data_IF_804898586973
#
_entry.id   IF_804898586973
#
_cell.length_a   1.000
_cell.length_b   1.000
_cell.length_c   1.000
_cell.angle_alpha   90.00
_cell.angle_beta   90.00
_cell.angle_gamma   90.00
#
_symmetry.space_group_name_H-M   'P 1'
#
loop_
_entity.id
_entity.type
_entity.pdbx_description
1 polymer ?
#
# COMPACT_ATOMS: atom_id res chain seq x y z
N UNK A 1 28.65 -3.04 -93.86
CA UNK A 1 28.56 -3.30 -92.43
C UNK A 1 27.51 -2.14 -91.68
N UNK A 2 26.35 -3.54 -91.18
CA UNK A 2 26.22 -3.76 -89.77
C UNK A 2 25.13 -2.91 -89.31
N UNK A 3 24.23 -2.81 -88.99
CA UNK A 3 23.57 -2.29 -87.65
C UNK A 3 21.91 -2.41 -87.93
N UNK A 4 21.26 -3.92 -87.26
CA UNK A 4 19.95 -3.64 -86.26
C UNK A 4 19.33 -4.62 -85.70
N UNK A 5 19.47 -4.54 -84.63
CA UNK A 5 18.89 -5.24 -83.89
C UNK A 5 18.14 -4.19 -83.71
N UNK A 6 16.36 -4.57 -83.25
CA UNK A 6 15.99 -5.28 -81.94
C UNK A 6 14.25 -5.77 -82.02
N UNK A 7 13.95 -6.39 -81.54
CA UNK A 7 12.73 -6.35 -80.68
C UNK A 7 11.50 -7.69 -80.83
N UNK A 8 10.91 -8.69 -80.34
CA UNK A 8 9.72 -9.32 -80.47
C UNK A 8 9.36 -10.37 -79.79
N UNK A 9 8.78 -9.95 -78.53
CA UNK A 9 8.22 -11.07 -77.89
C UNK A 9 7.38 -12.26 -78.16
N UNK A 10 7.65 -13.28 -77.50
CA UNK A 10 6.69 -14.58 -77.84
C UNK A 10 6.55 -15.55 -75.99
N UNK A 11 5.76 -15.83 -75.64
CA UNK A 11 5.57 -16.39 -74.62
C UNK A 11 5.37 -18.13 -74.33
N UNK A 12 6.01 -18.42 -73.17
CA UNK A 12 5.13 -19.34 -72.44
C UNK A 12 6.09 -20.12 -71.39
N UNK A 13 5.93 -20.39 -70.26
CA UNK A 13 4.44 -20.60 -69.23
C UNK A 13 4.11 -20.15 -67.92
N UNK A 14 3.17 -19.85 -67.49
CA UNK A 14 2.86 -19.45 -66.44
C UNK A 14 1.95 -20.43 -65.37
N UNK A 15 2.65 -21.56 -65.20
CA UNK A 15 2.08 -22.59 -64.59
C UNK A 15 2.83 -23.04 -63.14
N UNK A 16 3.90 -22.26 -62.88
CA UNK A 16 4.11 -22.17 -61.42
C UNK A 16 3.91 -21.37 -60.14
N UNK A 17 3.13 -20.47 -60.41
CA UNK A 17 2.45 -19.21 -59.58
C UNK A 17 1.11 -19.74 -59.88
N UNK A 18 0.56 -20.80 -59.87
CA UNK A 18 -0.60 -20.19 -59.44
C UNK A 18 -1.09 -21.51 -58.29
N UNK A 19 0.29 -22.14 -58.03
CA UNK A 19 0.01 -22.90 -56.89
C UNK A 19 0.97 -22.77 -55.82
N UNK A 20 0.90 -22.01 -55.52
CA UNK A 20 1.48 -21.23 -54.28
C UNK A 20 0.14 -20.15 -54.17
N UNK A 21 -0.66 -20.08 -54.57
CA UNK A 21 -1.90 -19.23 -53.64
C UNK A 21 -2.95 -20.00 -53.56
N UNK A 22 -2.87 -20.87 -53.05
CA UNK A 22 -4.09 -22.30 -52.45
C UNK A 22 -2.95 -22.81 -51.37
N UNK A 23 -2.88 -21.76 -49.95
CA UNK A 23 -2.55 -22.80 -48.94
C UNK A 23 -3.11 -21.35 -47.97
N UNK A 24 -4.00 -20.19 -48.63
CA UNK A 24 -4.94 -19.85 -47.53
C UNK A 24 -6.04 -20.54 -47.34
N UNK A 25 -6.03 -21.22 -46.31
CA UNK A 25 -6.95 -22.36 -46.20
C UNK A 25 -6.36 -23.93 -45.75
N UNK A 26 -5.26 -23.94 -45.09
CA UNK A 26 -5.39 -25.54 -44.39
C UNK A 26 -7.23 -25.84 -43.36
N UNK A 27 -7.69 -26.79 -43.49
CA UNK A 27 -8.78 -26.96 -42.92
C UNK A 27 -8.17 -27.03 -41.66
N UNK A 28 -8.67 -26.31 -40.21
CA UNK A 28 -8.47 -25.87 -38.89
C UNK A 28 -8.57 -27.50 -38.65
N UNK A 29 -7.57 -27.79 -37.82
CA UNK A 29 -7.22 -29.39 -37.23
C UNK A 29 -8.16 -29.69 -36.32
N UNK A 30 -9.36 -30.41 -36.43
CA UNK A 30 -10.47 -30.38 -35.79
C UNK A 30 -9.70 -30.80 -34.14
N UNK A 31 -10.53 -30.57 -33.39
CA UNK A 31 -10.41 -30.57 -31.57
C UNK A 31 -10.21 -31.68 -31.35
N UNK A 32 -9.23 -32.28 -30.56
CA UNK A 32 -9.09 -33.78 -30.32
C UNK A 32 -9.02 -33.77 -28.48
N UNK A 33 -9.08 -35.17 -28.05
CA UNK A 33 -9.65 -34.73 -26.39
C UNK A 33 -10.84 -35.33 -26.09
N UNK A 34 -10.98 -34.93 -24.29
CA UNK A 34 -12.41 -35.27 -23.37
C UNK A 34 -12.99 -34.38 -23.36
N UNK A 35 -12.84 -33.29 -24.08
CA UNK A 35 -13.30 -31.92 -24.55
C UNK A 35 -13.47 -31.61 -25.87
N UNK A 36 -13.14 -32.14 -26.72
CA UNK A 36 -13.44 -32.04 -28.42
C UNK A 36 -14.68 -31.45 -28.88
N UNK A 37 -15.68 -32.22 -28.30
CA UNK A 37 -16.86 -31.46 -28.70
C UNK A 37 -17.20 -30.12 -27.72
N UNK A 38 -16.62 -29.69 -27.29
CA UNK A 38 -16.47 -27.98 -26.24
C UNK A 38 -15.69 -27.30 -27.46
N UNK A 39 -15.03 -27.60 -28.03
CA UNK A 39 -13.58 -26.68 -28.73
C UNK A 39 -14.16 -26.42 -30.10
N UNK A 40 -13.40 -25.40 -30.58
CA UNK A 40 -14.00 -24.68 -32.40
C UNK A 40 -12.69 -24.58 -33.36
N UNK A 41 -12.39 -25.08 -34.48
CA UNK A 41 -11.13 -25.04 -34.93
C UNK A 41 -10.24 -25.33 -34.71
N UNK A 42 -8.98 -24.32 -34.72
CA UNK A 42 -7.77 -24.59 -33.69
C UNK A 42 -7.76 -24.10 -32.51
N UNK A 43 -8.49 -24.64 -31.67
CA UNK A 43 -8.82 -24.72 -30.16
C UNK A 43 -8.16 -25.99 -29.49
N UNK A 44 -7.41 -25.38 -28.70
CA UNK A 44 -7.05 -26.52 -27.64
C UNK A 44 -6.85 -26.25 -26.44
N UNK A 45 -7.18 -27.52 -25.35
CA UNK A 45 -7.23 -27.64 -23.77
C UNK A 45 -5.77 -27.52 -23.31
N UNK A 46 -5.10 -26.61 -22.69
CA UNK A 46 -3.88 -25.95 -22.17
C UNK A 46 -4.02 -26.96 -20.92
N UNK A 47 -5.16 -26.70 -19.93
CA UNK A 47 -5.66 -27.12 -18.72
C UNK A 47 -6.90 -27.60 -18.46
N UNK A 48 -7.03 -27.97 -17.03
CA UNK A 48 -8.37 -27.88 -17.03
C UNK A 48 -8.41 -27.27 -15.45
N UNK A 49 -9.43 -27.19 -14.82
CA UNK A 49 -9.92 -26.86 -13.15
C UNK A 49 -11.10 -26.94 -12.96
N UNK A 50 -11.82 -27.41 -11.96
CA UNK A 50 -12.99 -27.97 -11.62
C UNK A 50 -13.05 -27.02 -10.02
N UNK A 51 -14.32 -26.63 -9.98
CA UNK A 51 -14.75 -25.92 -8.98
C UNK A 51 -16.32 -26.48 -8.75
N UNK A 52 -16.46 -27.48 -7.98
CA UNK A 52 -17.82 -27.53 -7.68
C UNK A 52 -18.40 -28.26 -9.16
N UNK A 53 -19.97 -28.03 -9.45
CA UNK A 53 -20.30 -28.27 -10.82
C UNK A 53 -19.71 -27.76 -11.94
N UNK A 54 -18.78 -26.57 -12.00
CA UNK A 54 -18.03 -26.50 -12.89
C UNK A 54 -17.00 -26.63 -13.34
N UNK A 55 -16.50 -26.82 -14.80
CA UNK A 55 -15.14 -27.02 -15.04
C UNK A 55 -14.80 -25.73 -16.18
N UNK A 56 -13.29 -25.21 -15.32
CA UNK A 56 -12.82 -24.49 -16.26
C UNK A 56 -12.02 -24.81 -17.08
N UNK A 57 -12.03 -24.69 -18.51
CA UNK A 57 -11.42 -25.02 -19.44
C UNK A 57 -9.99 -23.93 -20.39
N UNK A 58 -8.89 -24.10 -19.88
CA UNK A 58 -7.79 -23.39 -20.82
C UNK A 58 -7.45 -23.71 -22.13
N UNK A 59 -8.19 -22.41 -22.92
CA UNK A 59 -8.01 -22.40 -24.17
C UNK A 59 -6.84 -21.97 -24.45
N UNK A 60 -5.75 -22.65 -25.20
CA UNK A 60 -4.65 -21.89 -26.26
C UNK A 60 -5.72 -22.17 -27.74
N UNK A 61 -5.92 -20.89 -28.34
CA UNK A 61 -6.10 -20.32 -29.97
C UNK A 61 -4.89 -20.53 -30.61
N UNK A 62 -4.55 -20.77 -31.60
CA UNK A 62 -3.31 -21.14 -32.68
C UNK A 62 -4.31 -20.13 -33.87
N UNK A 63 -4.12 -19.08 -33.96
CA UNK A 63 -4.04 -19.15 -35.44
C UNK A 63 -3.49 -19.29 -36.60
N UNK A 64 -3.52 -19.93 -37.70
CA UNK A 64 -2.91 -20.19 -38.84
C UNK A 64 -2.97 -18.90 -39.79
N UNK A 65 -1.48 -18.26 -39.13
CA UNK A 65 -0.94 -17.11 -40.63
C UNK A 65 0.46 -17.41 -39.72
N UNK A 66 0.87 -18.58 -40.11
CA UNK A 66 3.02 -18.19 -40.34
C UNK A 66 2.79 -17.48 -38.85
N UNK A 67 4.75 -18.24 -39.62
CA UNK A 67 5.43 -18.05 -37.84
C UNK A 67 6.28 -16.29 -37.62
N UNK A 68 5.54 -15.40 -38.59
CA UNK A 68 5.60 -14.43 -38.18
C UNK A 68 4.60 -13.28 -37.39
N UNK A 69 3.38 -13.80 -37.72
CA UNK A 69 2.42 -13.12 -37.20
C UNK A 69 1.16 -14.30 -36.08
N UNK A 70 1.90 -14.99 -35.43
CA UNK A 70 0.44 -16.20 -34.76
C UNK A 70 0.39 -15.57 -33.19
N UNK A 71 -1.16 -15.04 -33.72
CA UNK A 71 -1.60 -14.14 -32.40
C UNK A 71 -1.91 -15.31 -31.40
N UNK A 72 -1.34 -15.58 -30.11
CA UNK A 72 -1.65 -16.79 -29.57
C UNK A 72 -2.82 -15.87 -28.75
N UNK A 73 -3.66 -16.62 -28.93
CA UNK A 73 -4.71 -15.98 -27.36
C UNK A 73 -4.87 -16.73 -26.55
N UNK A 74 -4.70 -16.99 -25.54
CA UNK A 74 -5.20 -17.59 -23.75
C UNK A 74 -6.50 -17.07 -23.75
N UNK A 75 -7.65 -17.83 -23.59
CA UNK A 75 -8.56 -17.15 -22.90
C UNK A 75 -9.08 -18.45 -22.10
N UNK A 76 -10.26 -18.80 -21.34
CA UNK A 76 -11.18 -19.90 -20.54
C UNK A 76 -12.36 -19.98 -20.95
N UNK A 77 -12.60 -21.06 -20.64
CA UNK A 77 -13.82 -21.39 -21.14
C UNK A 77 -14.92 -22.11 -20.04
N UNK A 78 -15.94 -22.16 -19.38
CA UNK A 78 -16.74 -22.41 -18.17
C UNK A 78 -17.65 -23.29 -19.06
N UNK A 79 -17.77 -24.51 -17.84
CA UNK A 79 -18.77 -25.54 -18.29
C UNK A 79 -19.62 -25.45 -16.98
N UNK A 80 -20.88 -25.71 -17.11
CA UNK A 80 -21.57 -26.26 -16.61
C UNK A 80 -22.02 -27.75 -16.78
N UNK A 81 -21.54 -29.06 -15.60
CA UNK A 81 -21.84 -29.76 -15.90
C UNK A 81 -21.23 -30.35 -17.50
N UNK A 82 -22.32 -30.67 -18.67
CA UNK A 82 -21.64 -30.84 -20.16
C UNK A 82 -22.43 -29.81 -21.09
N UNK A 83 -22.37 -28.97 -20.50
CA UNK A 83 -22.86 -27.47 -21.13
C UNK A 83 -21.97 -25.87 -21.40
N UNK A 84 -21.67 -25.76 -22.08
CA UNK A 84 -20.80 -24.35 -22.00
C UNK A 84 -21.57 -23.33 -21.28
N UNK A 85 -21.35 -22.72 -20.53
CA UNK A 85 -22.07 -21.32 -19.89
C UNK A 85 -21.48 -20.09 -19.98
N UNK A 86 -19.80 -19.98 -20.42
CA UNK A 86 -19.13 -18.79 -20.65
C UNK A 86 -17.95 -19.51 -21.78
N UNK A 87 -18.44 -18.93 -22.63
CA UNK A 87 -17.78 -19.33 -23.91
C UNK A 87 -16.07 -18.80 -24.02
N UNK A 88 -16.03 -17.37 -24.01
CA UNK A 88 -14.71 -16.97 -23.41
C UNK A 88 -14.64 -15.78 -22.59
N UNK A 89 -13.18 -15.95 -21.48
CA UNK A 89 -13.15 -14.95 -20.22
C UNK A 89 -11.29 -14.80 -20.31
N UNK A 90 -11.43 -13.54 -20.07
CA UNK A 90 -9.69 -13.87 -19.96
C UNK A 90 -9.02 -14.27 -18.80
N UNK A 91 -9.29 -14.18 -17.32
CA UNK A 91 -8.95 -14.78 -16.29
C UNK A 91 -10.29 -14.87 -15.43
N UNK A 92 -10.42 -16.18 -14.62
CA UNK A 92 -11.96 -16.54 -13.73
C UNK A 92 -10.97 -16.99 -12.70
N UNK A 93 -11.57 -16.37 -11.64
CA UNK A 93 -10.82 -16.97 -10.13
C UNK A 93 -12.09 -18.08 -9.33
N UNK A 94 -12.20 -18.85 -8.55
CA UNK A 94 -12.73 -19.30 -7.84
C UNK A 94 -12.87 -18.49 -6.46
N UNK A 95 -14.28 -18.10 -6.22
CA UNK A 95 -14.67 -17.07 -4.83
C UNK A 95 -15.13 -18.09 -3.40
N UNK A 96 -13.71 -18.58 -3.15
CA UNK A 96 -13.63 -18.84 -1.67
C UNK A 96 -14.71 -18.55 -0.80
N UNK A 97 -15.72 -19.39 0.17
CA UNK A 97 -16.37 -18.73 0.95
C UNK A 97 -17.79 -18.47 0.88
N UNK A 98 -18.12 -18.19 -0.56
CA UNK A 98 -19.75 -18.00 -1.11
C UNK A 98 -20.59 -18.39 -0.49
N UNK A 99 -20.48 -19.78 0.46
CA UNK A 99 -21.32 -20.77 0.76
C UNK A 99 -21.61 -22.18 -0.03
N UNK A 100 -21.16 -21.63 -1.68
CA UNK A 100 -21.55 -22.85 -2.53
C UNK A 100 -20.68 -22.11 -3.84
N UNK A 101 -19.96 -23.57 -4.11
CA UNK A 101 -19.17 -23.30 -5.62
C UNK A 101 -19.46 -22.00 -6.60
N UNK A 102 -18.35 -21.13 -6.23
CA UNK A 102 -18.83 -19.77 -7.15
C UNK A 102 -17.24 -19.21 -7.66
N UNK A 103 -17.37 -18.82 -8.97
CA UNK A 103 -16.39 -18.56 -10.10
C UNK A 103 -16.53 -17.04 -10.48
N UNK A 104 -15.56 -16.38 -10.07
CA UNK A 104 -15.30 -14.85 -10.15
C UNK A 104 -14.55 -14.16 -11.41
N UNK A 105 -15.20 -13.16 -12.44
CA UNK A 105 -14.44 -12.27 -13.12
C UNK A 105 -14.64 -11.43 -13.61
N UNK A 106 -13.66 -10.17 -14.13
CA UNK A 106 -13.91 -8.88 -14.28
C UNK A 106 -14.56 -9.06 -16.02
N UNK A 107 -15.84 -8.46 -15.72
CA UNK A 107 -16.75 -7.49 -17.10
C UNK A 107 -15.95 -7.07 -17.95
N UNK A 108 -15.34 -7.18 -18.91
CA UNK A 108 -14.66 -6.28 -20.06
C UNK A 108 -15.13 -5.16 -19.90
N UNK A 109 -13.58 -3.94 -19.93
CA UNK A 109 -14.26 -2.69 -20.65
C UNK A 109 -14.48 -1.04 -19.56
N UNK A 110 -13.21 -1.71 -18.15
CA UNK A 110 -13.21 -0.51 -17.50
C UNK A 110 -14.80 0.01 -16.41
N UNK A 111 -15.67 -0.61 -16.83
CA UNK A 111 -17.16 -0.55 -15.92
C UNK A 111 -17.50 -0.52 -14.59
N UNK A 112 -16.14 -1.03 -14.00
CA UNK A 112 -15.34 -1.76 -12.46
C UNK A 112 -16.89 -2.97 -12.09
N UNK A 113 -17.48 -3.98 -13.01
CA UNK A 113 -18.18 -4.55 -12.92
C UNK A 113 -17.53 -6.15 -12.18
N UNK A 114 -18.16 -6.92 -11.70
CA UNK A 114 -17.72 -7.88 -11.99
C UNK A 114 -18.60 -8.77 -12.19
N UNK A 115 -18.48 -9.77 -12.96
CA UNK A 115 -19.38 -11.21 -12.74
C UNK A 115 -19.17 -12.21 -11.73
N UNK A 116 -20.17 -12.80 -11.38
CA UNK A 116 -20.31 -13.86 -10.63
C UNK A 116 -21.07 -14.91 -10.99
N UNK A 117 -20.87 -16.17 -11.19
CA UNK A 117 -21.51 -17.21 -11.59
C UNK A 117 -21.41 -18.19 -10.34
N UNK A 118 -22.28 -18.89 -10.09
CA UNK A 118 -22.73 -20.31 -8.85
C UNK A 118 -23.85 -20.79 -9.19
N UNK A 119 -24.15 -21.85 -8.54
CA UNK A 119 -25.17 -22.68 -8.96
C UNK A 119 -26.39 -22.26 -7.73
N UNK A 120 -27.59 -22.05 -7.94
CA UNK A 120 -29.22 -21.71 -7.87
C UNK A 120 -30.41 -22.59 -8.08
N UNK A 121 -30.65 -23.85 -7.19
CA UNK A 121 -31.81 -24.84 -7.32
C UNK A 121 -31.05 -25.73 -8.62
N UNK A 122 -30.02 -25.97 -8.47
CA UNK A 122 -29.36 -27.13 -9.69
C UNK A 122 -29.02 -26.64 -11.18
N UNK A 123 -28.77 -24.97 -11.41
CA UNK A 123 -29.18 -24.39 -12.54
C UNK A 123 -27.92 -23.40 -11.95
N UNK A 124 -26.61 -23.17 -13.50
CA UNK A 124 -26.09 -21.98 -13.37
C UNK A 124 -26.75 -20.66 -13.28
N UNK A 125 -26.48 -19.94 -12.77
CA UNK A 125 -26.95 -18.46 -12.32
C UNK A 125 -26.00 -17.29 -12.23
N UNK A 126 -25.97 -16.28 -13.08
CA UNK A 126 -25.28 -14.89 -13.01
C UNK A 126 -25.35 -13.87 -12.62
N UNK A 127 -24.60 -12.69 -11.47
CA UNK A 127 -25.04 -12.01 -11.02
C UNK A 127 -23.77 -10.74 -11.62
N UNK A 128 -24.66 -10.33 -11.87
CA UNK A 128 -23.38 -8.90 -11.58
C UNK A 128 -23.54 -7.89 -10.78
N UNK A 129 -22.17 -7.30 -10.23
CA UNK A 129 -21.90 -6.86 -9.48
C UNK A 129 -21.47 -5.29 -9.64
N UNK A 130 -21.49 -4.64 -9.52
CA UNK A 130 -21.12 -2.98 -9.54
C UNK A 130 -20.03 -2.60 -8.56
N UNK A 131 -18.81 -2.76 -8.51
CA UNK A 131 -17.77 -2.36 -7.56
C UNK A 131 -17.66 -0.69 -7.82
N UNK A 132 -18.30 -0.14 -8.69
CA UNK A 132 -18.00 1.15 -9.00
C UNK A 132 -16.88 1.96 -9.75
N UNK A 133 -16.93 3.01 -10.85
CA UNK A 133 -15.93 2.99 -12.17
C UNK A 133 -14.82 3.30 -11.23
N UNK A 134 -13.73 3.21 -11.30
CA UNK A 134 -12.40 2.92 -10.65
C UNK A 134 -11.34 1.99 -9.97
N UNK A 135 -12.23 0.93 -10.09
CA UNK A 135 -11.91 -0.56 -9.60
C UNK A 135 -10.67 -1.11 -9.94
N UNK A 136 -9.99 -0.23 -11.35
CA UNK A 136 -8.64 -0.93 -11.48
C UNK A 136 -7.27 0.17 -11.67
N UNK A 137 -6.48 -0.05 -10.74
CA UNK A 137 -5.25 0.50 -10.73
C UNK A 137 -4.51 -0.95 -11.63
N UNK A 138 -3.83 -1.20 -13.20
CA UNK A 138 -3.32 -1.83 -13.70
C UNK A 138 -2.56 -3.15 -13.15
N UNK A 139 -2.57 -2.97 -11.96
CA UNK A 139 -1.42 -4.25 -11.29
C UNK A 139 -1.99 -5.99 -11.12
N UNK A 140 -1.50 -6.73 -11.57
CA UNK A 140 -1.57 -7.89 -11.54
C UNK A 140 -2.70 -8.20 -10.55
N UNK A 141 -3.56 -8.84 -10.24
CA UNK A 141 -4.86 -9.35 -9.05
C UNK A 141 -5.53 -8.24 -8.60
N UNK A 142 -5.73 -6.73 -8.96
CA UNK A 142 -6.91 -6.27 -8.60
C UNK A 142 -8.30 -6.51 -9.22
N UNK A 143 -7.92 -7.18 -10.44
CA UNK A 143 -9.50 -7.34 -10.88
C UNK A 143 -10.00 -8.45 -10.71
N UNK A 144 -9.98 -9.15 -9.27
CA UNK A 144 -10.78 -10.14 -8.45
C UNK A 144 -10.97 -9.53 -7.20
N UNK A 145 -10.06 -8.91 -6.85
CA UNK A 145 -10.12 -8.00 -5.60
C UNK A 145 -9.30 -9.20 -4.70
N UNK A 146 -9.00 -8.75 -3.51
CA UNK A 146 -8.02 -9.24 -2.34
C UNK A 146 -9.10 -9.97 -1.34
N UNK A 147 -8.42 -11.32 -1.25
CA UNK A 147 -9.17 -12.32 0.05
C UNK A 147 -8.99 -11.83 0.95
N UNK A 148 -9.25 -11.36 2.17
CA UNK A 148 -9.36 -10.62 3.21
C UNK A 148 -9.80 -11.69 4.25
N UNK A 149 -10.97 -12.52 4.13
CA UNK A 149 -11.49 -13.11 4.93
C UNK A 149 -12.07 -14.62 3.97
N UNK A 150 -12.67 -15.78 4.03
CA UNK A 150 -13.49 -16.67 3.69
C UNK A 150 -14.98 -15.76 3.31
N UNK A 151 -14.76 -15.79 2.26
CA UNK A 151 -16.35 -15.25 1.64
C UNK A 151 -15.89 -13.63 0.82
N UNK A 152 -14.76 -12.85 1.28
CA UNK A 152 -14.92 -11.62 1.53
C UNK A 152 -13.78 -10.97 0.44
N UNK A 153 -13.79 -10.58 0.15
CA UNK A 153 -12.80 -9.62 -0.77
C UNK A 153 -12.26 -8.35 -1.24
N UNK A 154 -11.71 -7.65 -0.72
CA UNK A 154 -11.31 -6.28 -0.80
C UNK A 154 -10.82 -5.87 -2.25
N UNK A 155 -11.06 -4.79 -2.21
CA UNK A 155 -11.17 -3.48 -3.80
C UNK A 155 -10.65 -2.35 -3.15
N UNK A 156 -9.34 -1.83 -3.68
CA UNK A 156 -8.61 -0.73 -2.67
C UNK A 156 -9.16 0.92 -3.26
N UNK A 157 -9.93 0.73 -4.51
CA UNK A 157 -10.28 1.69 -5.36
C UNK A 157 -10.95 2.61 -5.16
N UNK A 158 -10.40 3.96 -4.86
CA UNK A 158 -11.49 5.45 -4.56
C UNK A 158 -12.10 5.08 -3.59
N UNK A 159 -11.39 4.93 -2.18
CA UNK A 159 -11.78 4.67 -0.62
C UNK A 159 -12.29 3.03 -0.14
N UNK A 160 -12.06 1.70 -1.04
CA UNK A 160 -12.05 1.08 -0.99
C UNK A 160 -13.78 0.11 -1.23
N UNK A 161 -14.11 -0.49 -1.52
CA UNK A 161 -15.25 -1.75 -1.57
C UNK A 161 -14.86 -3.24 -1.12
N UNK A 162 -15.53 -3.48 -0.39
CA UNK A 162 -15.90 -5.27 0.49
C UNK A 162 -16.98 -6.07 -0.47
N UNK A 163 -16.51 -6.77 -0.95
CA UNK A 163 -17.35 -7.94 -1.49
C UNK A 163 -17.82 -9.23 -0.84
N UNK A 164 -18.83 -9.36 0.04
CA UNK A 164 -19.05 -10.71 0.23
C UNK A 164 -19.70 -10.89 -0.42
N UNK A 165 -19.58 -12.90 0.37
CA UNK A 165 -20.58 -13.92 -0.53
C UNK A 165 -21.20 -14.22 0.32
N UNK A 166 -22.63 -14.66 -0.42
CA UNK A 166 -23.71 -15.07 0.11
C UNK A 166 -24.54 -14.73 1.26
N UNK A 167 -25.49 -13.90 1.41
CA UNK A 167 -26.54 -13.06 0.17
C UNK A 167 -24.94 -11.95 -0.57
N UNK A 168 -24.83 -12.20 -1.80
CA UNK A 168 -23.91 -11.34 -2.35
C UNK A 168 -24.03 -9.80 -1.94
N UNK A 169 -23.34 -9.26 -1.46
CA UNK A 169 -23.27 -7.82 -1.02
C UNK A 169 -22.21 -6.93 -1.64
N UNK A 170 -22.51 -5.66 -1.88
CA UNK A 170 -21.39 -4.90 -1.75
C UNK A 170 -21.32 -3.66 -0.61
N UNK A 171 -19.90 -3.78 -0.40
CA UNK A 171 -19.98 -2.55 0.77
C UNK A 171 -19.21 -1.48 0.13
N UNK A 172 -19.21 -0.22 -0.02
CA UNK A 172 -18.71 1.11 -0.03
C UNK A 172 -18.35 0.87 1.44
N UNK A 173 -16.26 1.33 1.32
CA UNK A 173 -16.27 1.82 2.07
C UNK A 173 -16.30 3.37 2.97
N UNK A 174 -16.13 4.09 3.85
CA UNK A 174 -16.22 4.75 4.75
C UNK A 174 -14.52 5.76 4.22
N UNK A 175 -14.55 6.71 3.59
CA UNK A 175 -13.33 6.92 3.45
C UNK A 175 -12.54 7.86 4.49
N UNK A 176 -10.99 7.42 4.37
CA UNK A 176 -9.81 7.55 5.24
C UNK A 176 -10.16 8.85 5.91
N UNK A 177 -8.76 9.13 5.65
CA UNK A 177 -8.16 10.67 5.36
C UNK A 177 -8.00 11.41 4.23
N UNK A 178 -8.47 12.74 3.83
CA UNK A 178 -7.79 13.53 2.87
C UNK A 178 -8.45 14.57 2.85
N UNK A 179 -7.28 16.15 3.07
CA UNK A 179 -7.87 17.05 1.88
C UNK A 179 -6.19 17.93 1.40
N UNK A 180 -5.45 17.51 2.26
CA UNK A 180 -3.76 18.16 2.41
C UNK A 180 -3.00 17.45 2.89
N UNK A 181 -2.75 16.30 3.30
CA UNK A 181 -1.97 15.36 2.90
C UNK A 181 -1.52 14.62 4.14
N UNK A 182 -2.37 14.41 5.17
CA UNK A 182 -2.26 13.07 6.86
C UNK A 182 -2.65 11.69 6.08
N UNK A 183 -2.59 11.26 4.66
CA UNK A 183 -3.34 10.10 4.17
C UNK A 183 -3.37 8.77 4.98
N UNK A 184 -4.23 7.91 5.43
CA UNK A 184 -4.50 7.21 5.45
C UNK A 184 -5.52 6.57 4.37
N UNK A 185 -5.12 6.00 3.52
CA UNK A 185 -6.15 4.84 2.19
C UNK A 185 -5.31 3.11 2.15
N UNK A 186 -5.19 2.67 2.95
CA UNK A 186 -5.42 1.04 3.03
C UNK A 186 -6.27 0.63 3.94
N UNK A 187 -6.95 -0.52 3.77
CA UNK A 187 -7.88 -1.06 4.75
C UNK A 187 -6.57 -2.02 5.37
N UNK A 188 -6.25 -2.35 7.05
CA UNK A 188 -5.91 -2.91 7.64
C UNK A 188 -6.62 -4.31 8.48
N UNK A 189 -7.56 -3.43 8.70
CA UNK A 189 -8.68 -4.66 9.14
C UNK A 189 -10.62 -4.36 9.53
N UNK A 190 -10.78 -4.76 10.04
CA UNK A 190 -12.47 -4.96 9.90
C UNK A 190 -12.55 -5.12 11.10
N UNK A 191 -13.46 -4.33 12.09
CA UNK A 191 -14.29 -4.88 12.99
C UNK A 191 -15.08 -5.88 13.57
N UNK A 192 -15.13 -7.12 14.41
CA UNK A 192 -15.40 -8.13 14.28
C UNK A 192 -17.21 -8.27 14.23
N UNK A 193 -17.93 -7.15 14.11
CA UNK A 193 -19.53 -6.60 13.69
C UNK A 193 -19.71 -6.11 12.47
N UNK A 194 -18.55 -6.08 11.62
CA UNK A 194 -18.17 -4.88 10.80
C UNK A 194 -18.46 -3.35 10.73
N UNK A 195 -18.83 -2.68 11.53
CA UNK A 195 -19.22 -1.59 11.84
C UNK A 195 -18.19 -0.48 11.76
N UNK A 196 -17.20 -0.96 11.98
CA UNK A 196 -15.78 -0.60 12.37
C UNK A 196 -14.48 -0.62 11.34
N UNK A 197 -14.00 -0.03 10.07
CA UNK A 197 -12.78 -0.31 9.65
C UNK A 197 -11.26 0.54 9.86
N UNK A 198 -10.49 -0.27 9.94
CA UNK A 198 -8.98 0.23 10.49
C UNK A 198 -7.89 0.15 9.01
N UNK A 199 -7.59 1.45 8.91
CA UNK A 199 -6.85 1.79 8.01
C UNK A 199 -5.37 2.45 8.21
N UNK A 200 -4.61 2.17 7.23
CA UNK A 200 -3.20 2.22 7.04
C UNK A 200 -2.91 3.42 5.92
N UNK A 201 -1.56 4.23 6.18
CA UNK A 201 -1.02 5.33 5.28
C UNK A 201 -0.29 5.01 4.15
N UNK A 202 0.20 3.69 4.79
CA UNK A 202 1.13 2.86 3.74
C UNK A 202 0.73 1.55 3.66
N UNK A 203 0.93 0.48 2.71
CA UNK A 203 0.54 -1.04 2.58
C UNK A 203 2.07 -1.77 3.47
N UNK A 204 2.94 -1.29 2.67
CA UNK A 204 4.26 -1.69 2.64
C UNK A 204 4.98 -1.02 4.33
N UNK A 205 4.74 -0.05 4.68
CA UNK A 205 5.50 1.01 6.17
C UNK A 205 4.55 1.41 6.71
N UNK A 206 3.17 0.62 7.34
CA UNK A 206 2.39 1.55 7.76
C UNK A 206 2.74 2.38 9.40
N UNK A 207 2.50 3.46 9.51
CA UNK A 207 3.25 4.59 10.09
C UNK A 207 1.98 5.15 10.94
N UNK A 208 0.93 4.65 10.56
CA UNK A 208 -0.83 5.43 11.75
C UNK A 208 -1.80 4.33 11.27
N UNK A 209 -2.31 4.14 12.34
CA UNK A 209 -4.17 3.20 12.28
C UNK A 209 -4.90 4.69 12.43
N UNK A 210 -5.91 4.79 11.50
CA UNK A 210 -7.16 5.70 11.74
C UNK A 210 -8.76 4.58 11.86
N UNK A 211 -9.05 4.48 12.54
CA UNK A 211 -10.51 3.95 12.98
C UNK A 211 -11.69 4.21 12.10
N UNK A 212 -12.18 3.72 11.48
CA UNK A 212 -13.35 4.85 10.72
C UNK A 212 -14.53 3.79 11.19
N UNK A 213 -15.60 4.14 10.97
CA UNK A 213 -17.21 4.19 11.64
C UNK A 213 -17.78 3.94 10.08
N UNK A 214 -18.83 2.85 9.97
CA UNK A 214 -19.71 2.59 8.87
C UNK A 214 -20.11 4.06 8.12
N UNK A 215 -20.41 5.15 9.40
CA UNK A 215 -21.12 6.13 8.70
C UNK A 215 -20.60 7.66 8.97
N UNK A 216 -18.76 6.94 8.69
CA UNK A 216 -17.92 8.16 8.34
C UNK A 216 -16.55 8.68 9.69
N UNK A 217 -17.71 8.51 11.07
CA UNK A 217 -17.04 8.40 12.17
C UNK A 217 -15.72 7.99 12.54
N UNK A 218 -14.96 9.24 12.74
CA UNK A 218 -13.54 9.43 12.57
C UNK A 218 -12.53 8.95 14.20
N UNK A 219 -12.02 7.96 14.58
CA UNK A 219 -11.08 8.07 15.86
C UNK A 219 -9.72 8.85 15.76
N UNK A 220 -9.16 9.02 16.59
CA UNK A 220 -7.84 10.07 16.67
C UNK A 220 -6.71 8.89 15.80
N UNK A 221 -5.99 9.16 14.79
CA UNK A 221 -4.74 7.98 14.51
C UNK A 221 -4.19 7.69 15.22
N UNK A 222 -3.87 6.62 15.57
CA UNK A 222 -2.63 5.97 16.49
C UNK A 222 -1.34 5.77 15.72
N UNK A 223 -0.13 5.95 15.80
CA UNK A 223 0.78 6.02 15.50
C UNK A 223 1.30 4.35 15.73
N UNK A 224 2.10 3.97 15.07
CA UNK A 224 2.39 2.57 14.41
C UNK A 224 3.83 2.25 14.74
N UNK A 225 4.36 1.14 15.34
CA UNK A 225 5.83 0.75 15.52
C UNK A 225 6.07 0.32 13.74
N UNK A 226 7.66 0.66 13.63
CA UNK A 226 7.76 0.38 12.29
C UNK A 226 8.13 -1.52 12.19
N UNK A 227 7.18 -1.95 12.12
CA UNK A 227 7.20 -3.09 11.72
C UNK A 227 6.67 -3.19 10.58
N UNK A 228 7.74 -3.61 9.41
CA UNK A 228 7.16 -3.46 8.47
C UNK A 228 6.42 -4.66 8.42
N UNK A 229 5.04 -5.14 7.57
CA UNK A 229 4.74 -6.27 7.15
C UNK A 229 5.57 -6.87 5.80
N UNK A 230 5.96 -8.59 6.60
CA UNK A 230 6.75 -9.11 5.63
C UNK A 230 5.89 -10.13 4.63
N UNK A 231 6.03 -10.38 3.59
CA UNK A 231 5.70 -10.92 2.65
C UNK A 231 6.48 -12.17 3.20
N UNK A 232 5.29 -13.74 3.46
CA UNK A 232 5.64 -15.15 3.05
C UNK A 232 5.61 -15.29 1.63
N UNK A 233 6.32 -16.59 1.24
CA UNK A 233 6.49 -16.88 -0.02
C UNK A 233 5.53 -17.49 -0.37
N UNK A 234 4.35 -17.43 0.50
CA UNK A 234 3.15 -18.44 0.00
C UNK A 234 2.02 -17.07 0.09
N UNK A 235 2.19 -16.46 0.26
CA UNK A 235 1.19 -15.05 0.10
C UNK A 235 0.38 -15.06 -1.60
N UNK A 236 -0.86 -14.63 -1.28
CA UNK A 236 -1.82 -14.99 -2.13
C UNK A 236 -2.11 -13.68 -3.25
N UNK A 237 -1.40 -12.37 -2.44
CA UNK A 237 -2.18 -11.44 -1.98
C UNK A 237 -1.23 -10.51 -1.57
N UNK A 238 -0.68 -9.30 -2.30
CA UNK A 238 0.08 -8.05 -1.55
C UNK A 238 -0.59 -7.55 -0.21
N UNK A 239 -1.97 -7.42 -0.01
CA UNK A 239 -2.20 -7.33 1.20
C UNK A 239 -2.78 -8.13 2.13
N UNK A 240 -2.74 -9.54 1.94
CA UNK A 240 -2.12 -10.81 3.09
C UNK A 240 -0.78 -10.04 4.32
N UNK A 241 0.15 -9.66 3.77
CA UNK A 241 1.17 -9.38 4.87
C UNK A 241 0.51 -8.62 5.91
N UNK A 242 -0.30 -7.07 5.29
CA UNK A 242 -0.79 -6.10 6.37
C UNK A 242 -2.00 -6.56 6.70
N UNK A 243 -3.01 -7.18 6.40
CA UNK A 243 -3.80 -8.06 7.64
C UNK A 243 -3.39 -8.68 8.32
N UNK A 244 -2.44 -9.68 8.21
CA UNK A 244 -1.84 -10.62 9.31
C UNK A 244 -0.53 -9.70 10.01
N UNK A 245 -0.23 -8.49 10.25
CA UNK A 245 0.48 -7.45 10.43
C UNK A 245 -0.32 -7.31 11.40
N UNK A 246 -1.61 -6.70 11.07
CA UNK A 246 -2.44 -6.03 11.94
C UNK A 246 -3.49 -6.92 13.12
N UNK A 247 -3.32 -8.39 12.31
CA UNK A 247 -4.00 -9.21 13.40
C UNK A 247 -3.15 -9.46 14.03
N UNK A 248 -1.82 -9.89 14.47
CA UNK A 248 -0.49 -9.92 14.96
C UNK A 248 -0.12 -8.58 16.37
N UNK A 249 -0.79 -7.30 15.51
CA UNK A 249 0.07 -6.43 16.28
C UNK A 249 -1.18 -5.68 17.16
N UNK A 250 -2.26 -5.72 16.84
CA UNK A 250 -3.00 -5.01 17.07
C UNK A 250 -4.52 -6.00 17.63
N UNK A 251 -5.28 -5.68 18.50
CA UNK A 251 -6.82 -6.12 18.84
C UNK A 251 -7.89 -5.03 18.83
N UNK A 252 -9.06 -5.77 18.68
CA UNK A 252 -10.01 -4.55 18.43
C UNK A 252 -10.81 -4.47 19.96
N UNK A 253 -10.93 -3.27 20.41
CA UNK A 253 -12.20 -3.28 21.55
C UNK A 253 -12.88 -1.84 21.59
N UNK A 254 -13.77 -1.94 22.45
CA UNK A 254 -14.60 -0.68 22.56
C UNK A 254 -14.42 0.32 23.70
N UNK A 255 -14.28 1.75 23.43
CA UNK A 255 -13.89 2.65 23.81
C UNK A 255 -15.18 2.94 25.39
N UNK A 256 -14.89 4.16 25.67
CA UNK A 256 -15.85 4.37 27.30
C UNK A 256 -17.15 4.82 26.21
N UNK A 257 -17.35 4.98 25.14
CA UNK A 257 -18.50 5.24 24.74
C UNK A 257 -19.11 4.43 23.74
N UNK A 258 -18.66 2.81 23.97
CA UNK A 258 -19.44 1.84 23.24
C UNK A 258 -18.61 1.63 21.53
N UNK A 259 -17.92 2.49 21.13
CA UNK A 259 -17.64 3.02 20.33
C UNK A 259 -15.85 1.91 19.67
N UNK A 260 -15.91 1.31 18.97
CA UNK A 260 -14.75 0.55 18.15
C UNK A 260 -13.46 1.51 18.23
N UNK A 261 -12.27 0.64 18.73
CA UNK A 261 -11.20 0.70 18.91
C UNK A 261 -9.87 -0.15 18.83
N UNK A 262 -8.86 0.06 18.21
CA UNK A 262 -7.79 -0.45 17.92
C UNK A 262 -6.98 -0.16 19.23
N UNK A 263 -5.93 -1.29 20.05
CA UNK A 263 -5.41 -1.43 20.99
C UNK A 263 -4.18 -2.24 20.33
N UNK A 264 -3.05 -1.75 20.53
CA UNK A 264 -1.66 -2.71 20.28
C UNK A 264 -2.11 -3.95 21.76
N UNK A 265 -1.35 -5.21 20.75
CA UNK A 265 -1.43 -6.66 21.07
C UNK A 265 -0.38 -6.49 22.57
N UNK A 266 0.57 -5.75 22.32
CA UNK A 266 1.50 -5.74 23.04
C UNK A 266 2.26 -4.16 23.78
N UNK A 267 2.25 -4.19 24.82
CA UNK A 267 2.79 -2.96 25.66
C UNK A 267 3.91 -2.33 25.08
N UNK A 268 3.86 -1.07 24.84
CA UNK A 268 5.53 -0.09 24.43
C UNK A 268 6.66 -0.98 25.63
N UNK A 269 7.75 -0.78 25.02
CA UNK A 269 8.50 -0.61 25.49
C UNK A 269 8.66 -0.02 26.74
N UNK A 270 9.18 0.16 27.66
CA UNK A 270 9.72 1.19 28.62
C UNK A 270 10.58 1.89 28.11
N UNK A 271 10.46 3.18 27.68
CA UNK A 271 11.56 4.17 27.15
C UNK A 271 12.32 4.40 28.20
N UNK A 272 13.56 5.16 27.78
CA UNK A 272 14.68 5.38 28.94
C UNK A 272 14.32 6.56 29.37
N UNK A 273 13.14 7.62 28.67
CA UNK A 273 12.61 8.72 28.78
C UNK A 273 11.09 9.16 28.99
N UNK A 274 10.89 10.06 28.69
CA UNK A 274 9.27 10.75 28.10
C UNK A 274 8.88 9.81 26.77
N UNK A 275 7.84 9.78 26.79
CA UNK A 275 6.74 8.88 25.63
C UNK A 275 7.48 10.17 24.47
N UNK A 276 7.02 11.91 25.17
CA UNK A 276 7.05 12.51 23.72
C UNK A 276 8.27 12.75 23.29
N UNK A 277 9.46 12.81 24.35
CA UNK A 277 11.11 12.79 23.54
C UNK A 277 11.55 11.50 22.93
N UNK A 278 10.52 10.30 23.27
CA UNK A 278 11.14 8.85 23.05
C UNK A 278 11.06 8.57 21.10
N UNK A 279 9.73 9.47 20.90
CA UNK A 279 9.31 9.94 19.62
C UNK A 279 10.23 9.86 18.46
N UNK A 280 11.79 10.35 19.25
CA UNK A 280 12.35 11.48 18.60
C UNK A 280 13.60 11.05 18.78
N UNK A 281 13.69 10.58 19.64
CA UNK A 281 14.97 9.88 19.98
C UNK A 281 15.41 8.09 20.16
N UNK A 282 14.09 7.56 19.73
CA UNK A 282 13.87 5.64 19.90
C UNK A 282 12.78 5.41 19.22
N UNK A 283 12.76 4.99 17.49
CA UNK A 283 11.14 5.22 17.10
C UNK A 283 10.75 3.91 17.45
N UNK A 284 11.22 2.70 17.73
CA UNK A 284 11.07 1.51 18.00
C UNK A 284 10.15 1.58 19.20
N UNK A 285 10.15 2.51 19.89
CA UNK A 285 10.06 2.87 21.21
C UNK A 285 8.78 3.61 21.50
N UNK A 286 9.12 4.91 20.62
CA UNK A 286 8.89 5.91 21.07
C UNK A 286 7.36 6.14 20.03
N UNK A 287 7.17 5.44 19.03
CA UNK A 287 6.05 5.34 18.01
C UNK A 287 4.95 4.51 18.53
N UNK A 288 5.25 4.04 19.09
CA UNK A 288 4.08 2.75 20.30
C UNK A 288 3.61 3.48 21.14
N UNK A 289 4.28 4.55 22.04
CA UNK A 289 3.26 5.70 22.67
C UNK A 289 2.32 6.45 21.72
N UNK A 290 0.98 6.54 22.16
CA UNK A 290 0.11 7.10 21.43
C UNK A 290 -0.25 8.30 21.95
N UNK A 291 -0.99 9.40 21.44
CA UNK A 291 -1.39 10.96 22.33
C UNK A 291 -2.84 10.66 22.29
N UNK A 292 -4.01 10.21 21.77
CA UNK A 292 -5.23 10.26 21.37
C UNK A 292 -6.01 10.14 22.75
N UNK A 293 -7.00 10.74 22.67
CA UNK A 293 -7.49 11.70 24.33
C UNK A 293 -8.36 10.61 24.34
N UNK A 294 -8.87 9.44 23.69
CA UNK A 294 -9.96 8.52 23.77
C UNK A 294 -9.76 7.26 23.98
N UNK A 295 -8.32 7.08 23.67
CA UNK A 295 -7.75 5.56 23.26
C UNK A 295 -7.32 4.90 24.88
N UNK A 296 -7.55 4.12 25.35
CA UNK A 296 -7.19 3.54 26.77
C UNK A 296 -5.63 3.24 26.70
N UNK A 297 -5.00 2.90 25.38
CA UNK A 297 -3.43 2.65 25.24
C UNK A 297 -2.71 3.80 25.30
N UNK A 298 -3.27 4.91 25.19
CA UNK A 298 -2.54 6.57 24.98
C UNK A 298 -2.36 7.16 26.48
N UNK A 299 -1.15 7.95 25.69
CA UNK A 299 -0.74 8.46 26.93
C UNK A 299 -1.64 9.41 27.71
N UNK A 300 -2.17 10.13 29.04
CA UNK A 300 -3.07 10.43 29.63
C UNK A 300 -2.84 12.08 29.80
N UNK A 301 -3.99 12.63 30.16
CA UNK A 301 -3.56 14.09 30.13
C UNK A 301 -3.53 14.91 28.57
N UNK A 302 -3.33 14.19 27.21
CA UNK A 302 -3.41 14.83 26.03
C UNK A 302 -4.18 14.68 25.67
N UNK A 303 -4.83 16.55 24.80
CA UNK A 303 -6.34 16.25 24.28
C UNK A 303 -6.11 16.88 23.15
N UNK A 304 -6.97 17.03 21.98
CA UNK A 304 -7.38 17.75 21.37
C UNK A 304 -6.87 19.02 21.32
N UNK A 305 -6.19 20.02 20.24
CA UNK A 305 -6.06 21.41 19.98
C UNK A 305 -7.32 21.71 19.38
N UNK A 306 -8.03 22.91 19.99
CA UNK A 306 -9.28 23.52 19.22
C UNK A 306 -8.76 24.74 18.27
N UNK A 307 -9.29 25.10 16.82
CA UNK A 307 -9.30 25.61 16.69
C UNK A 307 -9.20 27.42 17.28
N UNK A 308 -8.32 28.10 16.95
CA UNK A 308 -7.67 29.59 17.63
C UNK A 308 -7.08 29.25 18.88
N UNK A 309 -6.87 27.87 19.74
CA UNK A 309 -6.02 27.91 20.96
C UNK A 309 -4.93 28.33 20.92
N UNK A 310 -3.89 27.97 19.61
CA UNK A 310 -2.32 28.49 19.33
C UNK A 310 -2.29 29.69 17.84
N UNK A 311 -2.42 30.44 18.33
CA UNK A 311 -3.18 31.24 16.68
C UNK A 311 -1.48 31.96 16.29
N UNK A 312 -0.57 31.99 17.26
CA UNK A 312 0.88 32.10 16.85
C UNK A 312 1.63 31.63 16.25
N UNK A 313 1.26 29.91 16.64
CA UNK A 313 2.12 28.71 15.92
C UNK A 313 0.93 28.61 14.13
N UNK A 314 -0.20 28.31 14.66
CA UNK A 314 -1.29 28.46 13.32
C UNK A 314 -1.86 29.42 12.84
N UNK A 315 -0.74 30.15 11.70
CA UNK A 315 -1.62 31.11 11.27
C UNK A 315 -3.26 31.13 10.69
N UNK A 316 -3.65 32.43 10.90
CA UNK A 316 -5.31 32.55 10.38
C UNK A 316 -6.25 31.70 11.29
N UNK A 317 -5.80 31.19 12.40
CA UNK A 317 -6.70 30.05 13.69
C UNK A 317 -6.96 28.48 13.02
N UNK A 318 -6.08 28.19 11.90
CA UNK A 318 -6.51 26.95 11.41
C UNK A 318 -5.41 25.91 12.22
N UNK A 319 -5.99 25.04 12.97
CA UNK A 319 -5.22 24.24 13.46
C UNK A 319 -5.17 22.62 12.75
N UNK A 320 -3.75 21.80 12.42
CA UNK A 320 -4.04 20.90 11.25
C UNK A 320 -5.16 20.19 12.23
N UNK A 321 -5.84 19.23 11.94
CA UNK A 321 -6.49 17.71 12.21
C UNK A 321 -5.62 17.11 12.80
N UNK A 322 -6.20 16.65 14.56
CA UNK A 322 -5.63 15.56 15.35
C UNK A 322 -4.36 16.31 15.88
N UNK A 323 -4.09 17.85 16.08
CA UNK A 323 -3.03 18.56 16.80
C UNK A 323 -3.17 18.21 18.07
N UNK A 324 -2.33 18.32 19.55
CA UNK A 324 -2.64 17.91 20.65
C UNK A 324 -1.91 19.18 21.23
N UNK A 325 -2.72 19.06 22.49
CA UNK A 325 -2.10 20.21 23.83
C UNK A 325 -1.45 19.04 24.25
N UNK A 326 -0.30 19.49 25.54
CA UNK A 326 0.16 17.98 26.39
C UNK A 326 -0.74 18.42 27.71
N UNK A 327 -0.42 18.05 28.79
CA UNK A 327 -0.35 17.95 30.19
C UNK A 327 -0.13 19.52 30.81
N UNK A 328 -0.43 19.73 31.65
CA UNK A 328 -0.05 21.24 32.19
C UNK A 328 1.25 20.96 33.09
N UNK A 329 2.24 21.69 32.15
CA UNK A 329 3.72 21.90 33.24
C UNK A 329 4.60 20.94 32.34
N UNK A 330 4.26 19.94 30.78
CA UNK A 330 4.97 19.46 30.57
C UNK A 330 6.05 19.63 30.05
N UNK A 331 7.59 19.16 29.89
CA UNK A 331 8.51 19.66 29.20
C UNK A 331 9.34 18.50 28.80
N UNK A 332 9.59 18.94 27.53
CA UNK A 332 10.57 18.01 27.19
C UNK A 332 11.21 18.43 26.15
N UNK A 333 12.70 17.88 26.22
CA UNK A 333 14.30 18.63 26.14
C UNK A 333 14.33 20.07 26.76
N UNK A 334 14.18 19.70 28.08
CA UNK A 334 14.24 21.17 28.88
C UNK A 334 13.29 22.29 28.60
N UNK A 335 12.29 22.17 27.49
CA UNK A 335 11.45 23.17 27.25
C UNK A 335 10.10 22.88 27.19
N UNK A 336 8.95 24.07 28.01
CA UNK A 336 7.72 23.85 27.90
C UNK A 336 7.49 23.57 26.77
N UNK A 337 6.66 22.41 26.52
CA UNK A 337 5.90 21.97 25.10
C UNK A 337 4.49 22.75 24.83
N UNK A 338 4.13 22.74 23.63
CA UNK A 338 2.94 23.83 23.81
C UNK A 338 2.37 22.98 22.79
N UNK A 339 2.75 22.07 21.47
CA UNK A 339 1.82 21.27 20.81
C UNK A 339 2.17 19.80 19.75
N UNK A 340 1.68 18.87 20.41
CA UNK A 340 2.17 17.91 19.06
C UNK A 340 1.29 17.62 17.93
N UNK A 341 2.14 17.65 16.93
CA UNK A 341 1.00 17.34 15.14
C UNK A 341 1.84 16.39 14.57
N UNK A 342 0.68 15.40 14.48
CA UNK A 342 0.76 14.34 13.74
C UNK A 342 0.82 14.90 12.00
N UNK A 343 2.01 14.58 11.60
CA UNK A 343 2.21 15.31 9.79
C UNK A 343 2.58 14.02 8.86
N UNK A 344 2.48 14.32 7.78
CA UNK A 344 3.21 13.62 6.52
C UNK A 344 5.03 13.83 6.59
N UNK A 345 5.62 12.89 6.72
CA UNK A 345 6.95 12.89 6.12
C UNK A 345 7.35 13.06 4.53
N UNK A 346 7.87 14.15 4.24
CA UNK A 346 8.17 14.28 2.92
C UNK A 346 8.62 12.78 2.16
N UNK A 347 8.79 12.11 2.34
CA UNK A 347 9.65 10.80 1.69
C UNK A 347 9.03 9.41 2.15
N UNK A 348 7.98 9.48 2.69
CA UNK A 348 6.61 8.46 2.79
C UNK A 348 6.62 8.24 4.33
N UNK A 349 5.48 7.49 4.62
CA UNK A 349 4.86 7.65 5.90
C UNK A 349 4.58 8.73 6.52
N UNK A 350 3.79 8.70 7.82
CA UNK A 350 3.59 9.46 8.98
C UNK A 350 5.18 9.63 10.10
N UNK A 351 4.47 11.20 10.79
CA UNK A 351 5.86 11.32 11.95
C UNK A 351 5.22 11.97 12.38
N UNK A 352 5.94 13.20 13.61
CA UNK A 352 5.38 14.24 14.50
C UNK A 352 6.27 15.51 14.19
N UNK A 353 5.63 16.41 13.95
CA UNK A 353 6.11 17.88 14.95
C UNK A 353 5.84 18.15 16.31
N UNK A 354 6.74 18.77 17.20
CA UNK A 354 6.71 18.67 18.33
C UNK A 354 7.55 20.05 18.44
N UNK A 355 6.30 20.90 19.12
CA UNK A 355 6.49 22.48 19.76
C UNK A 355 6.83 22.33 20.84
N UNK A 356 8.16 23.83 20.98
CA UNK A 356 8.65 23.98 22.34
C UNK A 356 8.67 25.59 23.09
N UNK A 357 8.49 25.68 23.66
CA UNK A 357 8.82 27.16 24.45
C UNK A 357 10.16 27.71 24.21
N UNK A 358 11.18 26.98 23.26
CA UNK A 358 12.51 27.92 23.97
C UNK A 358 13.32 28.48 22.36
N UNK A 359 14.14 28.28 22.68
CA UNK A 359 15.41 28.99 21.62
C UNK A 359 16.25 27.66 20.98
N UNK A 360 16.09 27.43 19.64
CA UNK A 360 16.38 26.47 18.69
C UNK A 360 18.00 25.94 19.27
N UNK A 361 18.67 26.93 19.85
CA UNK A 361 20.35 26.53 19.91
C UNK A 361 20.25 25.64 21.20
N UNK A 362 19.41 26.43 22.15
CA UNK A 362 19.01 25.44 23.70
C UNK A 362 18.34 23.97 23.45
N UNK A 363 17.47 24.01 22.23
CA UNK A 363 16.60 22.68 22.45
C UNK A 363 17.68 21.83 21.55
N UNK A 364 18.56 22.09 20.90
CA UNK A 364 19.57 21.62 19.79
C UNK A 364 21.02 20.86 21.30
N UNK A 365 21.15 21.72 22.05
CA UNK A 365 22.29 21.56 23.20
C UNK A 365 21.19 20.41 24.20
N UNK A 366 19.98 20.62 24.46
CA UNK A 366 19.37 19.59 25.35
C UNK A 366 18.96 18.42 24.37
N UNK A 367 18.95 18.19 23.33
CA UNK A 367 18.47 17.07 22.14
C UNK A 367 19.86 16.34 22.28
N UNK A 368 21.26 17.45 22.19
CA UNK A 368 22.22 16.39 22.20
C UNK A 368 22.83 15.49 23.65
N UNK A 369 22.81 17.11 24.61
CA UNK A 369 22.27 15.95 25.76
C UNK A 369 22.10 14.81 26.21
N UNK A 370 20.50 14.37 25.73
CA UNK A 370 20.00 13.32 25.65
C UNK A 370 20.56 12.36 25.22
N UNK A 371 20.84 12.80 23.70
CA UNK A 371 21.53 11.84 23.01
C UNK A 371 22.87 10.81 23.38
N UNK A 372 23.51 11.83 24.18
CA UNK A 372 25.00 10.95 25.07
C UNK A 372 24.41 10.85 26.15
N UNK A 373 23.54 11.31 27.43
CA UNK A 373 23.24 10.72 28.19
C UNK A 373 22.61 8.92 28.31
N UNK A 374 21.73 9.42 26.94
CA UNK A 374 20.99 7.74 26.43
C UNK A 374 22.07 6.94 25.88
N UNK A 375 23.06 7.25 25.91
CA UNK A 375 24.29 6.67 24.63
C UNK A 375 24.12 5.84 23.19
N UNK A 376 23.29 7.28 22.70
CA UNK A 376 22.81 6.66 21.43
C UNK A 376 23.55 7.25 20.10
N UNK A 377 24.20 6.54 19.29
CA UNK A 377 24.86 6.82 18.41
C UNK A 377 23.76 7.76 17.52
N UNK A 378 24.71 9.15 17.03
CA UNK A 378 23.91 9.94 16.17
C UNK A 378 25.28 10.36 15.14
N UNK A 379 24.96 11.20 13.73
CA UNK A 379 25.31 11.96 13.53
C UNK A 379 24.61 13.57 13.06
N UNK A 380 25.13 14.38 13.45
CA UNK A 380 24.94 15.58 13.26
C UNK A 380 25.57 16.36 12.21
N UNK A 381 24.09 16.72 10.64
CA UNK A 381 24.50 16.91 9.35
C UNK A 381 25.22 18.28 9.29
N UNK A 382 24.98 19.26 10.03
CA UNK A 382 25.90 20.73 9.55
C UNK A 382 26.91 20.32 10.36
N UNK A 383 27.47 19.03 11.31
CA UNK A 383 28.88 18.85 11.18
C UNK A 383 29.45 18.19 9.79
N UNK A 384 29.12 17.49 9.27
CA UNK A 384 29.25 16.75 8.09
C UNK A 384 30.56 17.54 6.88
N UNK A 385 31.44 17.06 6.35
CA UNK A 385 32.07 17.97 5.46
C UNK A 385 31.14 18.13 4.58
N UNK A 386 31.66 19.00 3.83
CA UNK A 386 30.79 19.78 2.13
C UNK A 386 30.89 18.92 1.04
N UNK A 387 30.36 18.68 0.23
CA UNK A 387 30.44 18.71 -1.32
C UNK A 387 30.88 19.52 -1.85
N UNK A 388 31.48 19.46 -3.36
CA UNK A 388 31.86 20.59 -4.42
C UNK A 388 30.37 21.80 -4.36
N UNK A 389 29.50 20.86 -4.24
CA UNK A 389 28.07 21.91 -4.54
C UNK A 389 27.59 22.57 -3.21
N UNK A 390 27.98 22.08 -2.19
CA UNK A 390 27.73 22.44 -0.89
C UNK A 390 26.85 21.44 -0.37
N UNK A 391 26.28 20.36 -0.53
CA UNK A 391 25.64 19.34 0.24
C UNK A 391 26.43 18.77 0.98
N UNK A 392 25.63 18.31 2.11
CA UNK A 392 26.48 17.46 3.07
C UNK A 392 26.84 15.96 2.64
N UNK A 393 28.47 16.02 2.70
CA UNK A 393 29.02 14.81 2.67
C UNK A 393 28.81 13.60 4.33
N UNK A 394 27.62 13.06 4.68
CA UNK A 394 27.95 12.51 5.76
C UNK A 394 28.23 11.01 5.51
N UNK A 395 27.98 10.51 4.40
CA UNK A 395 28.69 9.04 4.00
C UNK A 395 29.31 8.28 5.06
N UNK A 396 30.81 9.10 5.33
CA UNK A 396 31.78 8.16 5.92
C UNK A 396 31.30 8.51 7.97
N UNK A 397 30.26 9.64 8.26
CA UNK A 397 29.85 9.37 9.43
C UNK A 397 28.99 8.97 9.92
N UNK A 398 28.37 8.65 8.66
CA UNK A 398 26.86 7.42 9.00
C UNK A 398 27.94 6.22 8.88
N UNK A 399 28.49 5.60 8.21
CA UNK A 399 29.60 4.39 8.46
C UNK A 399 30.17 4.18 9.57
N UNK A 400 30.46 5.03 10.19
CA UNK A 400 31.69 4.60 11.23
C UNK A 400 30.66 5.13 12.64
N UNK A 401 29.77 5.65 12.58
CA UNK A 401 28.67 5.76 13.99
C UNK A 401 27.39 5.01 13.93
N UNK A 402 26.93 4.89 12.91
CA UNK A 402 25.93 4.48 12.84
C UNK A 402 25.65 2.63 12.09
N UNK A 403 27.01 2.46 10.92
CA UNK A 403 26.86 1.38 10.56
C UNK A 403 26.30 1.29 9.28
N UNK A 404 26.13 2.21 8.42
CA UNK A 404 25.37 2.75 7.15
C UNK A 404 26.19 2.25 6.06
N UNK A 405 25.66 1.51 4.89
CA UNK A 405 26.34 1.11 3.66
C UNK A 405 26.25 2.43 2.86
N UNK A 406 27.13 2.22 1.94
CA UNK A 406 27.07 3.21 0.77
C UNK A 406 25.88 3.83 0.07
N UNK A 407 24.94 2.38 -0.21
CA UNK A 407 23.67 2.89 -0.75
C UNK A 407 22.68 2.96 0.76
N UNK A 408 21.92 4.42 0.74
CA UNK A 408 21.54 4.87 1.63
C UNK A 408 19.33 4.43 1.25
N UNK A 409 19.17 4.05 2.16
CA UNK A 409 17.55 4.24 2.05
C UNK A 409 17.10 5.52 1.54
N UNK A 410 16.58 5.46 0.81
CA UNK A 410 15.48 6.30 -0.54
C UNK A 410 14.99 6.89 0.64
N UNK A 411 14.35 6.92 1.88
CA UNK A 411 13.71 8.17 2.95
C UNK A 411 14.98 9.27 3.34
N UNK A 412 16.19 8.43 3.85
CA UNK A 412 17.03 9.17 4.44
C UNK A 412 17.73 10.25 3.45
N UNK A 413 17.70 9.61 2.12
CA UNK A 413 18.75 9.88 1.20
C UNK A 413 17.66 11.45 0.84
N UNK A 414 16.12 11.64 0.72
CA UNK A 414 15.84 12.51 0.52
C UNK A 414 15.86 13.52 1.52
N UNK A 415 15.80 13.03 3.17
CA UNK A 415 15.94 14.03 4.01
C UNK A 415 17.37 14.72 4.01
N UNK A 416 18.10 14.06 3.36
CA UNK A 416 19.89 14.60 3.57
C UNK A 416 20.09 15.65 2.21
N UNK A 417 18.86 15.66 1.76
CA UNK A 417 18.85 16.78 0.51
C UNK A 417 17.99 18.01 0.57
N UNK A 418 17.17 17.67 1.27
CA UNK A 418 16.25 19.03 1.98
C UNK A 418 16.78 19.70 3.09
N UNK A 419 18.39 19.79 3.90
CA UNK A 419 18.60 20.13 5.11
C UNK A 419 18.06 21.38 5.48
N UNK A 420 17.80 21.82 6.36
CA UNK A 420 17.09 23.03 6.66
C UNK A 420 18.52 24.06 7.04
N UNK A 421 17.80 25.27 6.42
CA UNK A 421 18.97 26.30 6.44
C UNK A 421 19.31 26.74 7.94
N UNK A 422 18.49 26.85 8.84
CA UNK A 422 18.92 26.92 9.86
C UNK A 422 18.53 26.26 10.83
N UNK A 423 18.95 25.93 12.33
CA UNK A 423 18.98 24.82 13.31
C UNK A 423 19.72 23.63 13.17
N UNK A 424 19.60 22.67 13.67
CA UNK A 424 20.23 21.34 13.58
C UNK A 424 19.61 20.18 12.77
N UNK A 425 20.10 19.06 12.04
CA UNK A 425 19.84 17.78 11.76
C UNK A 425 20.14 16.90 12.34
N UNK A 426 20.05 15.95 12.76
CA UNK A 426 20.12 14.53 13.52
C UNK A 426 19.97 13.55 12.77
N UNK A 427 20.88 12.76 12.24
CA UNK A 427 20.67 11.09 12.39
C UNK A 427 20.77 10.48 13.28
N UNK A 428 20.06 9.04 13.32
CA UNK A 428 19.65 8.19 14.60
C UNK A 428 19.84 7.00 13.77
N UNK A 429 20.32 6.14 14.08
CA UNK A 429 19.58 4.33 13.47
C UNK A 429 18.84 4.59 12.54
N UNK A 430 17.46 4.56 13.10
CA UNK A 430 16.23 4.62 12.57
C UNK A 430 15.57 5.79 12.39
N UNK A 431 16.18 6.52 12.44
CA UNK A 431 15.37 8.29 12.11
C UNK A 431 16.30 9.51 11.84
N UNK A 432 15.39 10.71 11.12
CA UNK A 432 15.79 11.91 10.93
C UNK A 432 15.16 12.55 11.39
N UNK A 433 16.14 13.43 12.70
CA UNK A 433 15.29 14.85 13.11
C UNK A 433 16.07 16.03 12.62
N UNK A 434 14.92 16.93 12.54
CA UNK A 434 14.73 18.34 12.41
C UNK A 434 14.80 19.25 13.38
N UNK A 435 15.37 20.09 14.10
CA UNK A 435 15.09 21.26 15.00
C UNK A 435 15.53 22.37 14.68
N UNK A 436 14.47 23.18 14.60
CA UNK A 436 14.89 24.36 13.48
C UNK A 436 13.48 25.49 14.12
N UNK A 437 14.34 26.66 14.21
CA UNK A 437 13.44 28.04 14.88
C UNK A 437 11.88 27.96 14.03
N UNK A 438 10.54 28.01 14.80
CA UNK A 438 9.67 28.19 14.39
C UNK A 438 9.20 29.80 13.92
N UNK A 439 8.24 29.79 13.15
CA UNK A 439 7.77 31.19 12.79
C UNK A 439 6.86 32.14 14.08
N UNK A 440 6.28 31.08 14.50
CA UNK A 440 5.84 31.89 15.05
C UNK A 440 6.20 32.43 16.58
N UNK A 441 7.40 32.18 16.67
CA UNK A 441 8.24 31.83 18.10
C UNK A 441 8.21 30.69 18.44
N UNK A 442 9.86 30.38 19.00
CA UNK A 442 10.07 28.88 19.98
C UNK A 442 11.05 28.24 19.01
N UNK A 443 10.69 26.59 19.11
CA UNK A 443 11.29 25.92 18.42
C UNK A 443 10.22 24.64 17.96
N UNK A 444 10.70 23.94 16.25
CA UNK A 444 10.01 22.91 16.05
C UNK A 444 11.20 21.76 16.12
N UNK A 445 10.37 20.46 16.22
CA UNK A 445 11.72 19.70 16.11
C UNK A 445 10.68 18.34 15.44
N UNK A 446 10.70 18.11 14.05
CA UNK A 446 10.27 17.43 13.39
C UNK A 446 11.14 16.15 12.95
N UNK A 447 10.26 15.39 12.81
CA UNK A 447 10.55 14.00 12.16
C UNK A 447 10.62 14.19 10.45
N UNK A 448 12.02 14.25 10.16
CA UNK A 448 12.22 13.81 8.62
C UNK A 448 12.15 12.76 7.71
N UNK A 449 12.45 11.76 8.65
CA UNK A 449 12.39 10.24 7.98
C UNK A 449 12.32 9.38 8.70
N UNK A 450 11.90 8.16 8.79
CA UNK A 450 11.72 6.33 9.35
C UNK A 450 12.26 5.59 8.10
N UNK A 451 13.20 4.90 8.87
CA UNK A 451 13.76 3.83 8.26
C UNK A 451 13.93 2.41 9.00
N UNK A 452 13.90 1.36 8.45
CA UNK A 452 14.40 0.71 9.43
C UNK A 452 16.19 0.35 9.73
N UNK A 453 16.08 0.20 11.05
CA UNK A 453 17.46 0.09 11.10
C UNK A 453 18.99 -0.68 10.23
N UNK A 454 19.86 0.32 9.97
CA UNK A 454 21.03 -0.73 9.34
C UNK A 454 21.26 -2.39 9.96
N UNK A 455 21.49 -3.25 9.08
CA UNK A 455 21.60 -4.51 9.37
C UNK A 455 22.96 -4.38 10.10
N UNK A 456 23.32 -4.97 11.52
CA UNK A 456 24.60 -5.11 12.10
C UNK A 456 25.68 -5.21 11.02
N UNK A 457 27.01 -4.68 10.80
CA UNK A 457 28.35 -5.02 10.41
C UNK A 457 28.47 -6.50 10.71
N UNK A 458 28.39 -7.32 9.98
CA UNK A 458 29.13 -8.47 9.99
C UNK A 458 30.56 -8.38 10.17
N UNK A 459 31.12 -8.75 11.10
CA UNK A 459 32.30 -8.43 11.41
C UNK A 459 33.36 -9.85 10.22
N UNK A 460 33.99 -9.35 9.36
CA UNK A 460 34.57 -9.82 8.52
C UNK A 460 35.72 -10.78 9.09
#
# INVERSE_FOLDING_TARGET
MMTRRVNGLGRLAPAALALVLVACGAPATPPSGPYARFLKGDESVRKVSEEGPFTVLDIEYSTCCGYLFSAQLDYQRILYRDKVVVKKVERVKPFRGFGRPALVWPVPLGDGKLQVLSEHAGKAAFDTVDLGLYSHDGEEGYYHGYPIAPGLRYFPSNGGVLLAGFPLRVQKLPPGLDCCTGHIGQLAGTAPDGSAYAYTDSRKEPAAILVVDTDGGKREPVPLPMATPTSAAQDLSPHSPLLRWFQASFTWTKNAQDQWNVVPVAAAPQGKGMAVEDVFLDVPSGYRHCFATDNPSCEPGWRLLRAGELPALFKDGYVPPYSYAPPPDLRAFGAPVSALVPSRIGYGGTGYYLYVDDKADRVVAAFTRRLHERKLPFVRVDECPRTEYGNPDCAAQLAERLGWRRKLDYALEGALRWRPETGAMFVLPTVAVAIVPDEGGGTRIGTLARYPAPPPMRDK
#
